data_IF_192555207400
#
_entry.id   IF_192555207400
#
_cell.length_a   1.000
_cell.length_b   1.000
_cell.length_c   1.000
_cell.angle_alpha   90.00
_cell.angle_beta   90.00
_cell.angle_gamma   90.00
#
_symmetry.space_group_name_H-M   'P 1'
#
loop_
_entity.id
_entity.type
_entity.pdbx_description
1 polymer ?
#
# COMPACT_ATOMS: atom_id res chain seq x y z
N UNK A 1 -46.68 -16.76 -27.27
CA UNK A 1 -45.17 -17.09 -27.04
C UNK A 1 -44.46 -17.80 -26.47
N UNK A 2 -43.80 -19.23 -27.18
CA UNK A 2 -43.32 -20.22 -26.16
C UNK A 2 -41.67 -19.53 -26.11
N UNK A 3 -41.19 -19.63 -25.18
CA UNK A 3 -39.65 -19.65 -24.66
C UNK A 3 -39.33 -20.86 -24.42
N UNK A 4 -38.95 -21.10 -26.00
CA UNK A 4 -37.96 -22.87 -25.71
C UNK A 4 -36.85 -23.10 -24.62
N UNK A 5 -36.51 -24.00 -23.67
CA UNK A 5 -36.33 -24.06 -22.73
C UNK A 5 -34.37 -24.52 -23.49
N UNK A 6 -33.61 -23.84 -22.51
CA UNK A 6 -32.16 -23.80 -22.88
C UNK A 6 -31.97 -25.39 -22.40
N UNK A 7 -30.86 -26.11 -23.81
CA UNK A 7 -30.65 -27.36 -23.64
C UNK A 7 -29.84 -27.34 -22.53
N UNK A 8 -29.64 -28.42 -21.90
CA UNK A 8 -28.35 -29.29 -20.53
C UNK A 8 -27.38 -28.73 -21.37
N UNK A 9 -26.60 -28.97 -22.54
CA UNK A 9 -25.36 -28.06 -22.87
C UNK A 9 -25.26 -26.72 -23.14
N UNK A 10 -26.39 -25.89 -23.41
CA UNK A 10 -25.83 -24.78 -23.62
C UNK A 10 -26.40 -24.38 -22.09
N UNK A 11 -26.52 -24.47 -20.98
CA UNK A 11 -26.41 -24.54 -19.61
C UNK A 11 -25.02 -24.51 -18.53
N UNK A 12 -24.59 -25.83 -19.24
CA UNK A 12 -23.35 -26.42 -18.80
C UNK A 12 -22.45 -25.74 -19.82
N UNK A 13 -22.44 -25.27 -21.25
CA UNK A 13 -21.10 -24.34 -21.23
C UNK A 13 -21.15 -22.78 -20.62
N UNK A 14 -22.32 -22.34 -20.45
CA UNK A 14 -22.55 -20.78 -19.87
C UNK A 14 -21.57 -21.05 -18.65
N UNK A 15 -22.61 -22.41 -17.60
CA UNK A 15 -21.36 -22.34 -16.79
C UNK A 15 -19.85 -22.27 -16.32
N UNK A 16 -19.29 -23.11 -17.32
CA UNK A 16 -17.99 -23.49 -17.37
C UNK A 16 -17.54 -21.95 -17.97
N UNK A 17 -17.63 -21.41 -18.63
CA UNK A 17 -17.54 -19.69 -19.11
C UNK A 17 -17.43 -19.03 -18.46
N UNK A 18 -18.30 -19.04 -17.18
CA UNK A 18 -18.53 -18.43 -16.29
C UNK A 18 -17.79 -18.81 -15.54
N UNK A 19 -17.34 -19.69 -14.74
CA UNK A 19 -16.19 -20.16 -14.06
C UNK A 19 -14.63 -19.84 -14.45
N UNK A 20 -14.35 -20.08 -16.26
CA UNK A 20 -13.23 -19.75 -16.41
C UNK A 20 -12.86 -18.32 -16.58
N UNK A 21 -14.19 -16.99 -16.25
CA UNK A 21 -14.06 -15.97 -16.12
C UNK A 21 -13.35 -15.22 -14.73
N UNK A 22 -14.02 -16.25 -13.53
CA UNK A 22 -14.29 -15.99 -12.51
C UNK A 22 -12.37 -16.53 -12.08
N UNK A 23 -12.17 -17.41 -12.72
CA UNK A 23 -11.15 -18.07 -12.38
C UNK A 23 -9.89 -17.17 -12.63
N UNK A 24 -9.54 -16.52 -13.81
CA UNK A 24 -8.83 -15.56 -14.69
C UNK A 24 -8.47 -14.49 -13.75
N UNK A 25 -10.16 -13.84 -12.97
CA UNK A 25 -10.29 -12.55 -12.03
C UNK A 25 -9.19 -12.69 -10.76
N UNK A 26 -9.29 -14.29 -10.48
CA UNK A 26 -8.79 -14.57 -9.40
C UNK A 26 -7.39 -14.61 -9.45
N UNK A 27 -6.97 -14.97 -10.50
CA UNK A 27 -5.44 -15.41 -10.79
C UNK A 27 -5.00 -13.58 -11.54
N UNK A 28 -5.85 -12.77 -11.70
CA UNK A 28 -5.30 -11.55 -11.96
C UNK A 28 -5.15 -10.75 -10.68
N UNK A 29 -6.18 -10.69 -10.04
CA UNK A 29 -6.10 -10.14 -8.32
C UNK A 29 -4.95 -10.94 -7.78
N UNK A 30 -4.53 -12.21 -7.60
CA UNK A 30 -3.55 -12.83 -6.92
C UNK A 30 -1.84 -12.36 -7.42
N UNK A 31 -1.92 -12.27 -8.82
CA UNK A 31 -0.70 -11.73 -9.43
C UNK A 31 -0.62 -10.25 -9.26
N UNK A 32 -1.55 -9.31 -8.93
CA UNK A 32 -1.55 -7.98 -8.35
C UNK A 32 -1.17 -7.83 -7.23
N UNK A 33 -1.76 -8.95 -6.10
CA UNK A 33 -1.17 -8.48 -4.73
C UNK A 33 0.33 -9.09 -4.86
N UNK A 34 0.57 -10.01 -5.60
CA UNK A 34 1.98 -10.62 -5.33
C UNK A 34 3.13 -10.16 -6.43
N UNK A 35 2.56 -8.37 -6.93
CA UNK A 35 3.69 -7.63 -7.08
C UNK A 35 3.39 -6.72 -6.36
N UNK A 36 2.61 -6.52 -5.82
CA UNK A 36 2.45 -5.50 -4.67
C UNK A 36 3.39 -5.57 -3.80
N UNK A 37 3.28 -6.36 -2.83
CA UNK A 37 4.39 -7.31 -2.25
C UNK A 37 5.46 -7.76 -2.47
N UNK A 38 5.94 -7.95 -3.61
CA UNK A 38 7.58 -7.45 -3.87
C UNK A 38 7.69 -6.30 -4.10
N UNK A 39 6.88 -4.88 -4.87
CA UNK A 39 6.98 -3.66 -4.61
C UNK A 39 7.93 -3.11 -3.69
N UNK A 40 6.54 -3.49 -2.15
CA UNK A 40 6.78 -3.40 -1.14
C UNK A 40 8.00 -3.84 0.01
N UNK A 41 8.41 -5.04 -0.46
CA UNK A 41 9.46 -5.66 0.10
C UNK A 41 11.22 -5.18 -0.63
N UNK A 42 10.84 -4.78 -1.34
CA UNK A 42 12.13 -4.20 -2.22
C UNK A 42 12.70 -3.07 -2.09
N UNK A 43 11.58 -2.44 -1.87
CA UNK A 43 11.55 -0.88 -1.57
C UNK A 43 11.45 -0.57 0.36
N UNK A 44 10.81 -1.04 0.63
CA UNK A 44 11.56 -1.66 2.65
C UNK A 44 12.44 -2.20 2.61
N UNK A 45 13.08 -2.92 2.09
CA UNK A 45 14.75 -3.63 2.09
C UNK A 45 15.33 -2.15 1.63
N UNK A 46 15.01 -1.71 0.74
CA UNK A 46 15.95 -0.83 0.13
C UNK A 46 15.94 0.45 0.91
N UNK A 47 14.83 0.90 1.77
CA UNK A 47 14.82 2.37 2.58
C UNK A 47 15.53 1.69 3.93
N UNK A 48 15.40 0.40 4.55
CA UNK A 48 15.87 -0.34 5.76
C UNK A 48 17.42 0.05 5.75
N UNK A 49 18.51 -0.48 4.49
CA UNK A 49 19.50 0.41 4.49
C UNK A 49 20.35 1.44 4.61
N UNK A 50 19.41 2.13 4.23
CA UNK A 50 19.79 4.03 4.44
C UNK A 50 20.28 4.13 5.60
N UNK A 51 21.25 5.22 5.57
CA UNK A 51 21.81 5.20 7.08
C UNK A 51 22.64 4.02 8.02
N UNK A 52 22.71 2.91 7.32
CA UNK A 52 23.36 1.87 7.61
C UNK A 52 25.11 1.93 7.27
N UNK A 53 25.52 2.30 8.21
CA UNK A 53 27.50 1.86 7.62
C UNK A 53 27.71 3.17 6.97
N UNK A 54 27.88 2.88 5.88
CA UNK A 54 28.63 3.55 4.87
C UNK A 54 27.51 3.86 3.87
N UNK A 55 26.44 3.08 3.78
CA UNK A 55 25.29 2.74 2.67
C UNK A 55 24.77 4.18 2.18
N UNK A 56 24.91 4.80 1.00
CA UNK A 56 24.40 5.70 0.37
C UNK A 56 23.57 5.40 -0.99
N UNK A 57 22.47 5.69 -1.01
CA UNK A 57 21.78 5.05 -2.47
C UNK A 57 22.11 6.38 -3.59
N UNK A 58 21.92 5.53 -4.82
CA UNK A 58 21.88 6.70 -5.64
C UNK A 58 20.94 7.21 -5.89
N UNK A 59 21.01 8.20 -6.84
CA UNK A 59 19.89 8.80 -6.97
C UNK A 59 18.89 8.77 -7.72
N UNK A 60 19.01 7.74 -8.79
CA UNK A 60 18.03 6.69 -9.07
C UNK A 60 17.65 5.59 -8.21
N UNK A 61 18.23 5.32 -7.68
CA UNK A 61 17.30 4.26 -6.30
C UNK A 61 16.83 5.13 -5.95
N UNK A 62 16.76 6.09 -5.25
CA UNK A 62 16.52 7.10 -4.28
C UNK A 62 14.65 7.60 -5.11
N UNK A 63 14.75 7.74 -6.48
CA UNK A 63 14.18 8.09 -7.31
C UNK A 63 12.86 6.66 -7.38
N UNK A 64 13.38 5.69 -7.83
CA UNK A 64 13.01 4.34 -8.13
C UNK A 64 12.02 4.01 -6.50
N UNK A 65 12.69 4.16 -5.51
CA UNK A 65 12.18 4.04 -4.29
C UNK A 65 10.42 5.00 -3.89
N UNK A 66 10.89 6.05 -4.63
CA UNK A 66 9.96 6.83 -4.50
C UNK A 66 8.76 6.41 -5.26
N UNK A 67 8.84 6.39 -6.35
CA UNK A 67 7.88 5.49 -7.74
C UNK A 67 7.13 4.60 -6.91
N UNK A 68 7.89 3.69 -6.07
CA UNK A 68 7.37 2.47 -5.97
C UNK A 68 6.80 2.71 -4.38
N UNK A 69 6.95 3.74 -4.14
CA UNK A 69 5.81 4.35 -2.80
C UNK A 69 4.88 4.90 -3.31
N UNK A 70 4.99 5.87 -4.50
CA UNK A 70 3.35 5.91 -5.06
C UNK A 70 2.79 5.38 -5.28
N UNK A 71 3.08 4.48 -6.31
CA UNK A 71 2.03 3.23 -6.76
C UNK A 71 1.14 2.65 -5.92
N UNK A 72 2.52 2.05 -4.84
CA UNK A 72 1.84 1.61 -3.54
C UNK A 72 0.73 2.04 -2.63
N UNK A 73 0.84 3.65 -2.57
CA UNK A 73 -0.10 4.28 -1.79
C UNK A 73 -1.60 4.96 -3.21
N UNK A 74 -0.99 5.18 -4.24
CA UNK A 74 -2.20 5.25 -5.25
C UNK A 74 -3.33 3.73 -4.79
N UNK A 75 -2.90 2.90 -4.90
CA UNK A 75 -3.13 1.76 -5.34
C UNK A 75 -4.10 1.09 -3.81
N UNK A 76 -3.32 1.20 -2.94
CA UNK A 76 -3.60 1.72 -1.29
C UNK A 76 -3.56 2.22 -0.24
N UNK A 77 -4.48 3.80 -0.58
CA UNK A 77 -4.06 4.83 0.43
C UNK A 77 -4.02 4.41 1.86
N UNK A 78 -4.90 3.95 2.06
CA UNK A 78 -5.16 3.33 3.39
C UNK A 78 -4.18 2.46 4.08
N UNK A 79 -3.34 1.91 3.71
CA UNK A 79 -2.68 0.58 3.91
C UNK A 79 -1.73 1.00 5.26
N UNK A 80 -1.33 0.84 6.36
CA UNK A 80 -0.56 1.13 7.20
C UNK A 80 0.40 0.97 6.92
N UNK A 81 1.12 -0.18 6.42
CA UNK A 81 2.81 -0.09 6.36
C UNK A 81 3.31 0.32 5.21
N UNK A 82 2.48 0.75 4.31
CA UNK A 82 3.02 1.29 3.01
C UNK A 82 2.56 2.97 3.41
N UNK A 83 2.20 3.18 4.17
CA UNK A 83 2.19 4.60 5.10
C UNK A 83 3.52 4.61 5.67
N UNK A 84 3.61 3.71 6.47
CA UNK A 84 5.20 3.82 7.65
C UNK A 84 6.04 3.80 6.62
N UNK A 85 6.30 3.06 5.44
CA UNK A 85 7.47 2.97 4.32
C UNK A 85 7.59 4.50 3.83
N UNK A 86 6.36 4.97 3.47
CA UNK A 86 6.50 6.48 3.13
C UNK A 86 6.52 7.46 4.06
N UNK A 87 6.41 7.09 5.35
CA UNK A 87 7.02 8.37 6.52
C UNK A 87 8.58 7.74 6.61
N UNK A 88 9.38 7.13 6.48
CA UNK A 88 10.89 6.61 6.79
C UNK A 88 11.23 7.02 5.20
N UNK A 89 10.45 6.96 3.82
CA UNK A 89 11.22 7.44 2.68
C UNK A 89 10.81 9.16 2.99
N UNK A 90 10.11 10.02 3.29
CA UNK A 90 10.03 10.96 3.27
C UNK A 90 11.27 11.24 4.54
N UNK A 91 11.27 11.01 5.79
CA UNK A 91 11.92 11.19 6.67
C UNK A 91 13.51 11.50 5.77
N UNK A 92 14.06 11.05 4.75
CA UNK A 92 15.29 9.94 4.75
C UNK A 92 15.32 11.92 3.53
N UNK A 93 14.38 11.60 2.85
CA UNK A 93 14.28 13.14 1.61
C UNK A 93 14.46 13.82 2.32
N UNK A 94 14.03 14.28 3.58
CA UNK A 94 14.01 15.27 4.17
C UNK A 94 15.78 15.53 4.64
N UNK A 95 16.32 14.62 5.05
CA UNK A 95 17.61 14.28 5.46
C UNK A 95 18.56 15.12 4.85
N UNK A 96 18.77 14.39 3.45
CA UNK A 96 19.05 15.06 2.58
C UNK A 96 18.86 15.84 1.78
N UNK A 97 17.77 16.55 2.18
CA UNK A 97 17.50 18.58 1.36
C UNK A 97 18.42 19.24 1.86
N UNK A 98 18.85 19.72 1.19
CA UNK A 98 19.98 21.31 1.02
C UNK A 98 18.97 21.98 1.19
N UNK A 99 18.02 22.08 0.64
CA UNK A 99 17.16 23.39 0.68
C UNK A 99 15.88 23.44 1.72
N UNK A 100 16.38 24.04 3.11
CA UNK A 100 15.42 23.96 3.91
C UNK A 100 13.70 24.07 3.28
N UNK A 101 13.42 24.55 2.54
CA UNK A 101 11.92 24.84 1.96
C UNK A 101 11.66 23.37 1.70
N UNK A 102 12.54 22.69 0.67
CA UNK A 102 12.22 21.06 1.36
C UNK A 102 11.87 20.03 1.71
N UNK A 103 13.22 20.31 2.97
CA UNK A 103 13.45 19.93 4.11
C UNK A 103 12.15 19.75 4.76
N UNK A 104 11.71 21.31 4.74
CA UNK A 104 9.98 21.27 5.54
C UNK A 104 9.36 20.72 4.59
N UNK A 105 8.88 20.51 3.19
CA UNK A 105 8.01 19.87 2.59
C UNK A 105 8.01 18.39 2.99
N UNK A 106 9.26 17.69 3.10
CA UNK A 106 9.36 16.19 2.82
C UNK A 106 8.89 15.88 4.81
N UNK A 107 9.56 16.62 5.54
CA UNK A 107 9.12 16.37 6.97
C UNK A 107 7.77 16.23 6.97
N UNK A 108 7.14 17.67 6.56
CA UNK A 108 5.53 17.44 6.44
C UNK A 108 4.92 16.16 5.64
N UNK A 109 5.43 15.62 4.69
CA UNK A 109 4.76 14.74 4.18
C UNK A 109 5.16 13.79 5.02
N UNK A 110 6.07 13.09 5.14
CA UNK A 110 6.29 11.98 6.54
C UNK A 110 5.75 12.18 7.74
N UNK A 111 5.31 13.49 8.61
CA UNK A 111 4.18 13.20 9.44
C UNK A 111 3.07 12.95 9.04
N UNK A 112 2.42 13.13 8.19
CA UNK A 112 1.30 13.02 7.55
C UNK A 112 0.71 11.52 7.66
N UNK A 113 2.04 10.90 6.55
CA UNK A 113 1.87 9.91 6.37
C UNK A 113 2.09 8.88 7.44
N UNK A 114 2.87 9.00 8.39
CA UNK A 114 3.11 8.27 10.24
C UNK A 114 1.33 8.67 10.72
N UNK A 115 0.64 9.72 10.58
CA UNK A 115 -0.52 9.80 11.05
C UNK A 115 -1.71 9.36 10.90
N UNK A 116 -1.96 9.26 9.13
CA UNK A 116 -2.40 7.94 8.37
C UNK A 116 -2.20 6.68 8.62
N UNK A 117 -1.37 6.27 8.90
CA UNK A 117 -0.42 4.78 9.32
C UNK A 117 -1.23 4.47 10.59
N UNK A 118 -1.00 6.03 11.88
CA UNK A 118 -1.72 5.50 12.92
C UNK A 118 -3.06 5.19 13.08
N UNK A 119 -3.99 6.14 12.20
CA UNK A 119 -5.26 6.33 12.28
C UNK A 119 -6.07 4.87 11.86
N UNK A 120 -5.10 4.16 10.75
CA UNK A 120 -5.46 2.78 10.12
C UNK A 120 -5.51 1.89 11.10
N UNK A 121 -4.91 1.81 12.17
CA UNK A 121 -4.50 0.78 13.23
C UNK A 121 -5.85 0.34 14.33
N UNK A 122 -6.13 -0.82 14.02
CA UNK A 122 -7.51 -1.38 14.87
C UNK A 122 -7.06 -0.94 16.22
N UNK A 123 -6.19 -0.58 17.47
CA UNK A 123 -6.01 -0.75 18.29
C UNK A 123 -6.13 1.05 18.94
N UNK A 124 -5.97 1.99 18.00
CA UNK A 124 -6.48 3.51 17.90
C UNK A 124 -7.76 3.55 18.45
N UNK A 125 -8.12 3.02 17.87
CA UNK A 125 -10.50 3.27 17.77
C UNK A 125 -10.92 2.66 19.71
N UNK A 126 -9.82 1.68 20.12
CA UNK A 126 -10.58 1.10 21.42
C UNK A 126 -9.91 1.65 22.38
N UNK A 127 -8.99 2.57 22.08
CA UNK A 127 -8.89 3.67 23.78
C UNK A 127 -9.25 4.74 23.77
N UNK A 128 -9.95 5.12 22.66
CA UNK A 128 -10.81 6.59 22.66
C UNK A 128 -12.32 6.03 23.65
N UNK A 129 -12.76 4.75 22.65
CA UNK A 129 -14.01 4.08 23.09
C UNK A 129 -14.04 3.90 24.55
N UNK A 130 -12.82 3.01 25.69
CA UNK A 130 -12.48 2.90 26.82
C UNK A 130 -11.93 3.43 27.85
N UNK A 131 -11.95 5.13 27.57
CA UNK A 131 -11.39 5.96 28.39
C UNK A 131 -12.32 6.62 29.01
N UNK A 132 -13.87 6.70 29.21
CA UNK A 132 -14.96 6.85 30.21
C UNK A 132 -14.27 6.50 31.16
N UNK A 133 -13.76 7.54 32.03
CA UNK A 133 -13.83 7.35 33.40
C UNK A 133 -15.04 6.95 34.15
N UNK A 134 -14.84 6.09 34.74
CA UNK A 134 -16.21 6.24 35.98
C UNK A 134 -15.23 6.84 37.19
N UNK A 135 -16.47 8.22 37.64
CA UNK A 135 -16.26 8.92 38.77
C UNK A 135 -16.30 8.08 39.53
N UNK A 136 -15.27 8.53 40.77
CA UNK A 136 -15.48 7.92 42.34
C UNK A 136 -16.63 8.64 43.09
#
# INVERSE_FOLDING_TARGET
MHTAPLSLQQVSRAAAALALLLALAVVEQGFSLFQRDLAFTAAETEVSFWGEGNYQPTAAKREWVGQQVGELLAEAPGHPEYQLLAASYYAWQAYWAEDPKLEQQYTHKGQQAREYARQSRPAYVYNEAGATEQPD
#
